data_IF_482431186217
#
_entry.id   IF_482431186217
#
_cell.length_a   1.000
_cell.length_b   1.000
_cell.length_c   1.000
_cell.angle_alpha   90.00
_cell.angle_beta   90.00
_cell.angle_gamma   90.00
#
_symmetry.space_group_name_H-M   'P 1'
#
loop_
_entity.id
_entity.type
_entity.pdbx_description
1 polymer ?
#
# COMPACT_ATOMS: atom_id res chain seq x y z
N UNK A 1 86.29 59.59 -21.91
CA UNK A 1 85.14 58.62 -23.30
C UNK A 1 85.23 57.99 -22.61
N UNK A 2 83.65 57.12 -21.79
CA UNK A 2 83.35 55.48 -21.30
C UNK A 2 81.80 55.78 -22.29
N UNK A 3 81.75 54.77 -22.67
CA UNK A 3 79.86 54.67 -23.31
C UNK A 3 79.15 53.91 -22.24
N UNK A 4 78.32 54.72 -21.73
CA UNK A 4 77.22 53.82 -21.11
C UNK A 4 76.44 52.82 -21.91
N UNK A 5 76.50 51.01 -22.11
CA UNK A 5 75.51 50.84 -22.49
C UNK A 5 73.90 51.18 -22.02
N UNK A 6 72.85 50.80 -22.72
CA UNK A 6 71.49 51.09 -22.29
C UNK A 6 70.89 49.62 -21.77
N UNK A 7 70.55 49.40 -20.49
CA UNK A 7 70.01 48.46 -19.58
C UNK A 7 68.91 48.07 -20.64
N UNK A 8 68.76 46.51 -20.67
CA UNK A 8 68.08 45.63 -20.94
C UNK A 8 66.35 46.14 -20.37
N UNK A 9 65.70 46.87 -21.21
CA UNK A 9 63.92 46.81 -20.55
C UNK A 9 63.69 45.81 -20.51
N UNK A 10 63.18 44.62 -19.49
CA UNK A 10 62.30 43.72 -19.41
C UNK A 10 60.78 43.76 -19.73
N UNK A 11 60.42 43.18 -20.54
CA UNK A 11 59.58 43.06 -21.23
C UNK A 11 58.53 42.43 -20.20
N UNK A 12 57.63 42.69 -19.68
CA UNK A 12 56.28 42.14 -19.16
C UNK A 12 55.70 41.63 -20.02
N UNK A 13 55.39 40.33 -20.27
CA UNK A 13 54.65 39.47 -20.45
C UNK A 13 53.09 39.89 -20.28
N UNK A 14 52.24 40.22 -21.23
CA UNK A 14 51.12 40.64 -21.02
C UNK A 14 49.81 39.13 -20.99
N UNK A 15 50.33 38.56 -20.44
CA UNK A 15 49.50 36.94 -20.58
C UNK A 15 48.62 36.71 -19.11
N UNK A 16 48.31 37.96 -18.69
CA UNK A 16 47.97 37.78 -17.33
C UNK A 16 46.90 36.46 -17.14
N UNK A 17 46.96 35.53 -17.04
CA UNK A 17 45.92 35.01 -16.90
C UNK A 17 45.28 34.75 -15.24
N UNK A 18 44.44 34.88 -14.83
CA UNK A 18 43.85 35.08 -13.46
C UNK A 18 44.33 33.70 -12.97
N UNK A 19 45.36 33.72 -12.13
CA UNK A 19 45.60 32.13 -11.49
C UNK A 19 44.55 31.90 -10.89
N UNK A 20 43.89 30.66 -11.49
CA UNK A 20 42.62 29.50 -10.58
C UNK A 20 42.72 29.57 -9.69
N UNK A 21 42.58 30.40 -9.04
CA UNK A 21 42.49 29.85 -7.78
C UNK A 21 41.37 28.77 -6.71
N UNK A 22 41.40 27.36 -7.76
CA UNK A 22 40.58 26.40 -7.55
C UNK A 22 41.13 25.87 -5.81
N UNK A 23 40.42 25.39 -5.25
CA UNK A 23 40.78 24.60 -3.95
C UNK A 23 41.66 23.81 -4.18
N UNK A 24 42.65 23.24 -3.24
CA UNK A 24 43.67 22.05 -3.67
C UNK A 24 42.83 20.87 -4.00
N UNK A 25 43.42 19.62 -4.88
CA UNK A 25 42.66 18.69 -4.98
C UNK A 25 43.25 17.92 -4.16
N UNK A 26 41.81 17.12 -3.44
CA UNK A 26 42.48 15.64 -2.58
C UNK A 26 43.35 14.67 -2.94
N UNK A 27 44.10 14.07 -2.08
CA UNK A 27 44.16 12.86 -2.66
C UNK A 27 43.42 11.52 -2.84
N UNK A 28 43.76 10.59 -3.23
CA UNK A 28 42.72 9.44 -3.12
C UNK A 28 42.36 9.09 -1.79
N UNK A 29 43.55 9.12 -0.77
CA UNK A 29 43.38 8.32 0.44
C UNK A 29 42.23 9.42 1.21
N UNK A 30 42.91 10.60 1.03
CA UNK A 30 42.10 12.20 1.68
C UNK A 30 40.22 11.40 0.85
N UNK A 31 40.10 11.55 -0.33
CA UNK A 31 39.09 11.35 -0.80
C UNK A 31 38.35 9.82 -0.24
N UNK A 32 38.59 8.84 0.55
CA UNK A 32 38.52 7.36 0.43
C UNK A 32 37.82 7.70 2.21
N UNK A 33 38.71 8.52 2.88
CA UNK A 33 39.17 8.49 4.28
C UNK A 33 37.25 9.52 4.37
N UNK A 34 37.12 10.41 3.91
CA UNK A 34 36.39 11.88 4.15
C UNK A 34 35.21 10.86 3.21
N UNK A 35 35.06 10.43 2.37
CA UNK A 35 33.67 9.40 2.03
C UNK A 35 33.43 8.19 2.76
N UNK A 36 34.24 7.42 3.57
CA UNK A 36 33.82 6.69 4.21
C UNK A 36 33.99 7.17 6.00
N UNK A 37 34.30 8.35 6.48
CA UNK A 37 33.48 9.17 7.67
C UNK A 37 32.28 9.56 7.44
N UNK A 38 32.18 9.89 6.36
CA UNK A 38 30.53 10.21 5.58
C UNK A 38 29.60 9.97 5.67
N UNK A 39 29.82 8.52 5.14
CA UNK A 39 29.04 7.35 5.61
C UNK A 39 28.67 6.66 6.78
N UNK A 40 29.94 6.80 7.57
CA UNK A 40 29.72 6.19 9.37
C UNK A 40 28.82 7.78 9.66
N UNK A 41 29.30 8.83 9.42
CA UNK A 41 28.04 9.89 10.13
C UNK A 41 26.95 9.45 10.18
N UNK A 42 26.43 9.55 8.59
CA UNK A 42 25.26 9.23 8.19
C UNK A 42 24.48 8.46 8.84
N UNK A 43 25.02 6.84 8.52
CA UNK A 43 24.60 5.60 9.37
C UNK A 43 24.43 6.20 10.86
N UNK A 44 25.21 6.66 11.58
CA UNK A 44 24.49 6.94 12.82
C UNK A 44 23.69 7.90 13.04
N UNK A 45 23.59 9.07 12.15
CA UNK A 45 22.50 9.91 12.43
C UNK A 45 21.23 8.50 11.92
N UNK A 46 20.68 8.06 11.01
CA UNK A 46 19.82 7.19 10.83
C UNK A 46 19.47 6.66 11.83
N UNK A 47 20.71 5.91 12.00
CA UNK A 47 20.25 5.19 13.81
C UNK A 47 19.47 6.38 14.87
N UNK A 48 20.53 7.02 14.86
CA UNK A 48 19.74 8.33 16.06
C UNK A 48 18.50 9.04 15.58
N UNK A 49 17.98 9.11 14.80
CA UNK A 49 17.12 9.59 14.45
C UNK A 49 16.23 8.80 13.83
N UNK A 50 15.93 7.75 13.98
CA UNK A 50 15.20 6.37 13.33
C UNK A 50 13.39 6.80 13.82
N UNK A 51 13.06 7.21 14.91
CA UNK A 51 11.77 7.75 14.92
C UNK A 51 11.62 8.80 14.76
N UNK A 52 12.60 9.98 14.22
CA UNK A 52 12.03 10.88 13.14
C UNK A 52 11.93 10.58 11.61
N UNK A 53 12.37 9.60 11.65
CA UNK A 53 12.52 8.97 9.81
C UNK A 53 11.21 8.47 9.48
N UNK A 54 10.29 8.05 10.25
CA UNK A 54 9.17 7.34 10.40
C UNK A 54 8.16 8.54 9.54
N UNK A 55 8.13 9.49 10.73
CA UNK A 55 7.74 10.68 10.42
C UNK A 55 7.56 11.40 9.17
N UNK A 56 8.73 11.81 8.90
CA UNK A 56 9.14 12.13 7.31
C UNK A 56 8.84 11.66 6.05
N UNK A 57 9.16 10.45 6.47
CA UNK A 57 8.97 9.15 5.21
C UNK A 57 7.47 8.68 5.46
N UNK A 58 6.32 9.05 6.45
CA UNK A 58 4.95 9.27 6.28
C UNK A 58 4.64 10.39 5.53
N UNK A 59 5.20 12.01 6.06
CA UNK A 59 4.96 13.27 5.29
C UNK A 59 5.14 12.93 3.89
N UNK A 60 6.56 12.65 3.57
CA UNK A 60 6.34 12.34 1.93
C UNK A 60 5.69 11.40 1.43
N UNK A 61 4.87 10.41 1.94
CA UNK A 61 4.25 9.63 1.84
C UNK A 61 2.90 9.88 0.96
N UNK A 62 2.57 10.74 2.18
CA UNK A 62 1.26 11.74 2.21
C UNK A 62 1.25 12.56 0.66
N UNK A 63 2.56 13.20 0.86
CA UNK A 63 2.65 14.25 -0.13
C UNK A 63 2.73 13.48 -1.73
N UNK A 64 3.34 12.55 -1.48
CA UNK A 64 2.86 11.68 -3.27
C UNK A 64 1.42 11.16 -3.40
N UNK A 65 1.22 10.89 -2.51
CA UNK A 65 -0.39 10.46 -2.60
C UNK A 65 -1.90 11.66 -2.72
N UNK A 66 -1.51 13.25 -2.27
CA UNK A 66 -2.02 14.24 -2.82
C UNK A 66 -1.60 14.41 -3.97
N UNK A 67 -0.33 14.27 -4.15
CA UNK A 67 -0.03 15.38 -5.64
C UNK A 67 -0.31 15.43 -6.89
N UNK A 68 -1.70 13.78 -7.24
CA UNK A 68 -2.83 13.72 -8.42
C UNK A 68 -3.93 14.98 -8.37
N UNK A 69 -4.05 14.64 -6.61
CA UNK A 69 -5.03 15.62 -6.31
C UNK A 69 -5.20 17.15 -6.57
N UNK A 70 -3.78 17.36 -6.21
CA UNK A 70 -2.90 19.06 -6.39
C UNK A 70 -3.31 19.00 -7.41
N UNK A 71 -2.48 18.27 -8.92
CA UNK A 71 -2.44 18.56 -9.97
C UNK A 71 -4.02 18.63 -10.72
N UNK A 72 -5.09 17.79 -10.18
CA UNK A 72 -6.50 18.09 -10.80
C UNK A 72 -6.78 19.39 -10.37
N UNK A 73 -6.82 19.74 -9.21
CA UNK A 73 -7.44 21.06 -8.71
C UNK A 73 -6.47 22.59 -9.57
N UNK A 74 -4.99 22.11 -9.60
CA UNK A 74 -4.26 23.27 -10.21
C UNK A 74 -4.95 23.38 -11.69
N UNK A 75 -4.83 22.05 -12.85
CA UNK A 75 -5.72 22.57 -14.07
C UNK A 75 -6.90 22.75 -14.17
N UNK A 76 -7.47 22.35 -13.06
CA UNK A 76 -9.11 22.21 -13.11
C UNK A 76 -9.27 24.03 -12.65
N UNK A 77 -9.07 24.59 -11.79
CA UNK A 77 -9.04 25.84 -11.18
C UNK A 77 -8.22 26.83 -12.04
N UNK A 78 -7.11 26.54 -12.41
CA UNK A 78 -5.79 27.06 -13.07
C UNK A 78 -5.41 28.22 -11.43
N UNK A 79 -5.47 27.52 -10.57
CA UNK A 79 -4.61 27.97 -9.74
C UNK A 79 -3.15 27.97 -9.79
N UNK A 80 -2.20 28.60 -9.06
CA UNK A 80 -0.92 28.30 -8.41
C UNK A 80 -0.81 26.87 -8.34
N UNK A 81 0.16 26.20 -8.28
CA UNK A 81 0.58 25.03 -7.57
C UNK A 81 0.56 25.21 -5.81
N UNK A 82 0.89 26.52 -5.28
CA UNK A 82 1.03 26.27 -3.47
C UNK A 82 -0.09 26.47 -3.52
N UNK A 83 -1.17 27.45 -4.16
CA UNK A 83 -2.52 27.54 -3.86
C UNK A 83 -3.55 26.32 -4.09
N UNK A 84 -3.31 25.50 -5.05
CA UNK A 84 -3.90 24.19 -5.00
C UNK A 84 -3.35 23.31 -4.49
N UNK A 85 -2.10 23.60 -3.89
CA UNK A 85 -1.23 22.67 -2.46
C UNK A 85 -2.35 22.62 -1.36
N UNK A 86 -2.19 23.85 -0.77
CA UNK A 86 -3.03 24.63 0.14
C UNK A 86 -4.46 24.30 0.40
N UNK A 87 -5.23 24.17 -1.04
CA UNK A 87 -6.66 23.93 -1.10
C UNK A 87 -6.99 22.34 -0.77
N UNK A 88 -6.30 21.31 -1.18
CA UNK A 88 -5.97 19.69 -1.58
C UNK A 88 -6.53 19.37 0.26
N UNK A 89 -4.85 20.10 1.02
CA UNK A 89 -4.17 19.82 2.46
C UNK A 89 -5.76 20.79 2.82
N UNK A 90 -6.21 21.53 3.05
CA UNK A 90 -7.79 22.37 4.05
C UNK A 90 -8.61 21.25 3.53
N UNK A 91 -9.11 20.67 2.43
CA UNK A 91 -10.16 20.31 1.97
C UNK A 91 -9.56 18.54 2.71
N UNK A 92 -8.85 18.02 2.79
CA UNK A 92 -8.67 16.63 3.31
C UNK A 92 -8.27 16.70 4.85
N UNK A 93 -7.66 17.94 5.36
CA UNK A 93 -7.76 17.95 7.22
C UNK A 93 -9.43 18.46 7.45
N UNK A 94 -10.41 19.08 6.73
CA UNK A 94 -11.58 18.95 6.93
C UNK A 94 -12.68 18.03 6.80
N UNK A 95 -12.21 16.84 5.75
CA UNK A 95 -12.46 15.69 5.83
C UNK A 95 -12.21 14.27 6.70
N UNK A 96 -10.64 14.71 6.94
CA UNK A 96 -10.24 13.68 8.31
C UNK A 96 -11.13 14.11 9.57
N UNK A 97 -11.30 15.54 9.84
CA UNK A 97 -12.04 16.11 11.22
C UNK A 97 -13.43 15.77 10.95
N UNK A 98 -13.79 15.46 9.71
CA UNK A 98 -15.62 15.27 10.01
C UNK A 98 -15.56 13.98 10.24
N UNK A 99 -14.36 13.20 9.58
CA UNK A 99 -14.19 11.38 9.59
C UNK A 99 -13.87 10.94 11.33
N UNK A 100 -12.94 11.64 11.78
CA UNK A 100 -12.75 11.72 13.08
C UNK A 100 -13.83 12.08 14.00
N UNK A 101 -14.64 12.88 14.01
CA UNK A 101 -15.93 13.48 15.09
C UNK A 101 -17.51 12.70 14.62
N UNK A 102 -17.36 12.13 13.72
CA UNK A 102 -18.64 11.74 13.21
C UNK A 102 -18.16 10.40 13.09
N UNK A 103 -17.78 9.77 12.24
CA UNK A 103 -17.58 8.65 11.90
C UNK A 103 -16.61 7.81 13.02
N UNK A 104 -15.52 8.45 13.44
CA UNK A 104 -14.13 7.53 14.32
C UNK A 104 -14.82 7.49 15.78
N UNK A 105 -15.95 7.59 16.54
CA UNK A 105 -16.14 7.15 17.67
C UNK A 105 -16.87 5.99 17.42
N UNK A 106 -17.83 5.74 16.36
CA UNK A 106 -18.59 4.57 16.14
C UNK A 106 -17.60 3.14 15.30
N UNK A 107 -16.70 4.23 14.56
CA UNK A 107 -15.73 3.09 14.03
C UNK A 107 -14.73 2.64 14.97
N UNK A 108 -14.56 3.27 16.01
CA UNK A 108 -13.19 2.95 17.23
C UNK A 108 -14.45 1.62 17.90
N UNK A 109 -15.57 2.03 18.14
CA UNK A 109 -16.32 1.41 19.05
C UNK A 109 -16.51 -0.36 18.03
N UNK A 110 -16.57 -0.10 16.96
CA UNK A 110 -16.72 -1.49 16.55
C UNK A 110 -15.25 -1.99 16.40
N UNK A 111 -14.23 -1.72 16.11
CA UNK A 111 -12.91 -1.78 16.18
C UNK A 111 -12.54 -3.18 17.37
N UNK A 112 -12.95 -1.76 18.18
CA UNK A 112 -13.05 -2.53 19.87
C UNK A 112 -13.73 -3.99 20.73
N UNK A 113 -14.57 -3.91 20.00
CA UNK A 113 -16.13 -4.77 19.68
C UNK A 113 -15.14 -5.84 19.13
N UNK A 114 -15.37 -5.53 18.30
CA UNK A 114 -14.49 -6.13 17.01
C UNK A 114 -13.07 -7.80 17.54
N UNK A 115 -12.36 -6.83 17.78
CA UNK A 115 -11.23 -7.18 18.58
C UNK A 115 -11.85 -8.33 20.21
N UNK A 116 -12.72 -7.69 20.77
CA UNK A 116 -13.16 -8.37 22.17
C UNK A 116 -14.15 -10.14 21.64
N UNK A 117 -15.30 -10.17 20.40
CA UNK A 117 -14.93 -10.90 20.48
C UNK A 117 -14.25 -11.64 19.12
N UNK A 118 -13.22 -11.45 18.52
CA UNK A 118 -12.59 -12.43 18.21
C UNK A 118 -11.64 -13.04 19.19
N UNK A 119 -11.43 -12.72 20.47
CA UNK A 119 -9.88 -12.83 21.88
C UNK A 119 -11.81 -13.64 22.01
N UNK A 120 -12.73 -13.86 22.23
CA UNK A 120 -13.78 -14.69 22.76
C UNK A 120 -13.91 -15.64 21.66
N UNK A 121 -14.16 -15.63 20.14
CA UNK A 121 -13.98 -16.63 19.70
C UNK A 121 -12.82 -17.63 19.58
N UNK A 122 -11.60 -17.10 20.00
CA UNK A 122 -10.03 -17.76 19.61
C UNK A 122 -9.93 -18.69 20.92
N UNK A 123 -10.50 -17.91 22.04
CA UNK A 123 -11.04 -19.05 23.78
C UNK A 123 -11.58 -20.06 23.24
N UNK A 124 -12.57 -19.59 22.78
CA UNK A 124 -14.09 -20.76 22.76
C UNK A 124 -13.35 -21.82 21.42
N UNK A 125 -12.59 -21.65 20.37
CA UNK A 125 -12.15 -22.25 19.89
C UNK A 125 -10.68 -23.48 20.20
N UNK A 126 -10.16 -22.79 21.26
CA UNK A 126 -8.87 -23.23 21.61
C UNK A 126 -9.61 -24.39 22.71
N UNK A 127 -10.56 -23.70 23.40
CA UNK A 127 -11.17 -25.04 24.40
C UNK A 127 -11.67 -26.03 23.89
N UNK A 128 -12.94 -25.81 22.74
CA UNK A 128 -13.13 -26.83 21.90
C UNK A 128 -12.23 -27.75 21.27
N UNK A 129 -11.05 -27.13 20.63
CA UNK A 129 -10.26 -28.14 20.09
C UNK A 129 -9.55 -29.29 21.18
N UNK A 130 -9.46 -28.73 22.29
CA UNK A 130 -9.64 -30.05 23.52
C UNK A 130 -10.40 -31.04 23.46
N UNK A 131 -11.36 -30.45 23.77
CA UNK A 131 -12.86 -31.22 23.49
C UNK A 131 -13.01 -32.19 22.76
N UNK A 132 -12.84 -31.67 21.20
CA UNK A 132 -12.91 -32.61 20.02
C UNK A 132 -12.16 -32.96 19.42
N UNK A 133 -10.71 -33.19 20.62
CA UNK A 133 -9.54 -34.04 20.35
C UNK A 133 -10.32 -35.57 20.14
N UNK A 134 -9.76 -36.36 19.28
CA UNK A 134 -10.18 -37.81 19.33
C UNK A 134 -11.34 -37.93 19.00
N UNK A 135 -12.04 -37.43 18.84
CA UNK A 135 -13.46 -37.66 18.89
C UNK A 135 -13.56 -37.88 16.77
N UNK A 136 -14.56 -38.47 16.67
CA UNK A 136 -14.81 -38.51 15.12
C UNK A 136 -15.84 -37.68 14.28
N UNK A 137 -15.46 -37.38 13.41
CA UNK A 137 -16.06 -36.21 12.72
C UNK A 137 -16.66 -37.08 11.54
N UNK A 138 -18.17 -36.95 11.29
CA UNK A 138 -18.30 -37.40 10.02
C UNK A 138 -18.76 -36.49 8.97
N UNK A 139 -18.31 -36.00 8.37
CA UNK A 139 -18.72 -35.32 6.35
C UNK A 139 -19.19 -36.57 5.55
N UNK A 140 -20.31 -36.66 5.78
CA UNK A 140 -20.72 -37.59 4.42
C UNK A 140 -19.76 -39.01 4.55
N UNK A 141 -19.29 -39.27 3.17
CA UNK A 141 -18.70 -40.43 3.31
C UNK A 141 -17.00 -40.15 4.25
N UNK A 142 -16.91 -39.17 4.60
CA UNK A 142 -15.04 -39.06 4.94
C UNK A 142 -15.70 -38.57 6.92
N UNK A 143 -14.73 -39.87 7.35
CA UNK A 143 -14.31 -39.74 8.74
C UNK A 143 -12.84 -38.98 9.09
N UNK A 144 -12.95 -37.87 9.93
CA UNK A 144 -11.85 -37.14 10.29
C UNK A 144 -11.74 -37.35 11.60
N UNK A 145 -11.09 -37.47 12.50
CA UNK A 145 -10.38 -37.40 13.65
C UNK A 145 -9.25 -36.44 14.52
N UNK A 146 -9.43 -35.75 14.97
CA UNK A 146 -8.58 -34.18 15.04
C UNK A 146 -7.26 -35.63 16.76
N UNK A 147 -6.24 -35.57 16.22
CA UNK A 147 -5.31 -35.85 17.15
C UNK A 147 -5.11 -35.41 18.14
N UNK A 148 -4.96 -35.57 19.66
CA UNK A 148 -4.87 -35.13 20.60
C UNK A 148 -3.88 -33.71 20.07
N UNK A 149 -2.42 -34.58 19.95
CA UNK A 149 -0.87 -33.78 19.98
C UNK A 149 -1.47 -32.26 19.07
N UNK A 150 -2.28 -32.33 17.84
CA UNK A 150 -2.27 -31.71 17.06
C UNK A 150 -3.66 -30.45 17.87
N UNK A 151 -4.65 -30.98 18.25
CA UNK A 151 -5.37 -30.34 18.96
C UNK A 151 -5.01 -29.31 19.93
N UNK A 152 -3.89 -29.73 21.45
CA UNK A 152 -3.27 -29.08 22.13
C UNK A 152 -2.16 -27.79 21.06
N UNK A 153 -1.43 -28.69 20.32
CA UNK A 153 -0.47 -27.73 19.23
C UNK A 153 -1.52 -26.14 19.34
N UNK A 154 -2.48 -26.24 18.36
CA UNK A 154 -3.62 -25.78 17.84
C UNK A 154 -3.78 -24.45 18.95
N UNK A 155 -4.15 -25.17 20.07
CA UNK A 155 -4.97 -24.07 21.31
C UNK A 155 -3.87 -23.50 21.93
N UNK A 156 -2.65 -23.96 21.80
CA UNK A 156 -1.40 -23.29 22.48
C UNK A 156 -1.03 -21.99 21.43
N UNK A 157 -0.59 -22.29 19.93
CA UNK A 157 -0.72 -21.69 19.25
C UNK A 157 -1.96 -20.25 19.08
N UNK A 158 -3.47 -20.36 19.26
CA UNK A 158 -4.31 -19.57 19.39
C UNK A 158 -3.93 -19.26 20.86
N UNK A 159 -3.79 -19.47 21.81
CA UNK A 159 -4.20 -18.66 23.02
C UNK A 159 -2.32 -18.18 23.25
N UNK A 160 -1.36 -18.74 23.16
CA UNK A 160 0.17 -18.25 23.83
C UNK A 160 0.65 -17.06 22.48
N UNK A 161 -0.22 -17.19 20.98
CA UNK A 161 0.82 -16.65 19.89
C UNK A 161 -0.17 -15.31 19.30
N UNK A 162 -1.60 -16.34 18.94
CA UNK A 162 -2.35 -15.45 18.40
C UNK A 162 -3.23 -14.15 19.19
N UNK A 163 -3.70 -14.55 20.24
CA UNK A 163 -4.35 -14.03 21.63
C UNK A 163 -3.83 -12.99 21.72
N UNK A 164 -2.63 -13.16 22.09
CA UNK A 164 -1.23 -11.17 22.58
C UNK A 164 -1.67 -10.27 21.04
N UNK A 165 -1.39 -10.68 20.12
CA UNK A 165 -1.77 -10.00 18.83
C UNK A 165 -2.87 -9.23 19.03
N UNK A 166 -3.88 -10.02 19.21
CA UNK A 166 -5.75 -9.34 19.48
C UNK A 166 -5.26 -8.22 20.55
N UNK A 167 -4.52 -8.72 21.27
CA UNK A 167 -4.55 -7.58 22.44
C UNK A 167 -3.35 -6.92 22.37
N UNK A 168 -2.92 -7.27 21.33
CA UNK A 168 -1.94 -5.80 21.00
C UNK A 168 -2.63 -4.51 20.12
N UNK A 169 -3.32 -5.39 19.16
CA UNK A 169 -4.50 -4.55 18.23
C UNK A 169 -5.27 -3.42 19.61
N UNK A 170 -5.88 -4.31 20.42
CA UNK A 170 -6.79 -3.63 21.06
C UNK A 170 -6.26 -2.12 21.77
N UNK A 171 -4.99 -2.84 22.03
CA UNK A 171 -3.96 -1.88 23.47
C UNK A 171 -3.71 -0.50 22.49
N UNK A 172 -3.76 -0.61 20.89
CA UNK A 172 -3.29 0.18 20.27
C UNK A 172 -4.19 1.15 19.92
N UNK A 173 -5.25 0.20 19.88
CA UNK A 173 -6.46 1.22 19.54
C UNK A 173 -6.82 1.77 20.77
N UNK A 174 -7.05 1.62 21.77
CA UNK A 174 -7.17 2.17 23.05
C UNK A 174 -6.12 3.38 23.35
N UNK A 175 -4.60 3.40 22.68
CA UNK A 175 -3.99 4.52 23.24
C UNK A 175 -4.20 5.40 22.19
N UNK A 176 -4.45 4.85 21.31
CA UNK A 176 -5.06 6.18 20.31
C UNK A 176 -6.36 6.73 20.63
N UNK A 177 -6.92 6.31 21.54
CA UNK A 177 -8.11 7.21 22.20
C UNK A 177 -7.24 8.28 23.48
N UNK A 178 -6.72 7.16 23.96
CA UNK A 178 -6.40 7.76 25.55
C UNK A 178 -5.20 8.97 25.71
N UNK A 179 -4.15 8.52 24.10
CA UNK A 179 -2.74 9.30 24.02
C UNK A 179 -3.46 10.62 22.63
N UNK A 180 -4.36 11.01 22.94
CA UNK A 180 -5.19 12.14 21.92
C UNK A 180 -4.21 12.98 21.57
N UNK A 181 -3.66 13.60 22.57
CA UNK A 181 -3.25 15.40 22.44
C UNK A 181 -1.76 14.65 21.84
N UNK A 182 -0.91 13.94 21.88
CA UNK A 182 0.75 13.47 21.36
C UNK A 182 0.45 13.11 19.93
N UNK A 183 -0.94 12.04 20.14
CA UNK A 183 -1.47 11.53 18.39
C UNK A 183 -1.45 12.95 17.76
N UNK A 184 -2.23 14.07 17.98
CA UNK A 184 -3.09 15.06 17.08
C UNK A 184 -1.57 15.60 17.09
N UNK A 185 -0.81 15.71 17.60
CA UNK A 185 0.50 16.60 17.63
C UNK A 185 1.24 16.09 16.45
N UNK A 186 0.90 14.57 16.66
CA UNK A 186 1.98 13.98 15.68
C UNK A 186 1.83 13.94 14.26
N UNK A 187 0.27 13.52 14.16
CA UNK A 187 -0.18 13.51 12.85
C UNK A 187 -0.44 15.48 12.40
N UNK A 188 -0.38 15.95 12.79
CA UNK A 188 -0.59 17.51 12.94
C UNK A 188 0.79 17.79 11.95
N UNK A 189 2.11 17.07 12.64
CA UNK A 189 3.15 17.70 12.47
C UNK A 189 3.48 17.10 11.15
N UNK A 190 3.30 15.62 10.78
CA UNK A 190 3.78 14.97 10.26
C UNK A 190 2.42 15.26 8.43
N UNK A 191 1.40 15.83 8.83
CA UNK A 191 0.82 16.68 7.72
C UNK A 191 0.81 18.32 7.44
N UNK A 192 1.85 18.74 8.45
CA UNK A 192 2.44 20.01 8.11
C UNK A 192 3.89 19.78 7.49
N UNK A 193 4.61 19.15 7.82
CA UNK A 193 5.41 18.74 6.99
C UNK A 193 5.14 18.42 5.73
N UNK A 194 4.37 17.37 5.31
CA UNK A 194 4.05 16.85 3.75
C UNK A 194 3.27 18.09 3.09
N UNK A 195 2.35 19.18 3.52
CA UNK A 195 2.42 20.32 3.16
C UNK A 195 3.61 20.96 2.66
N UNK A 196 4.15 21.18 3.42
CA UNK A 196 5.71 22.15 2.63
C UNK A 196 6.68 21.36 1.71
N UNK A 197 6.66 20.26 1.92
CA UNK A 197 7.50 19.15 1.29
C UNK A 197 6.43 19.49 0.06
N UNK A 198 5.13 19.24 -0.23
CA UNK A 198 4.29 19.40 -1.76
C UNK A 198 4.23 20.75 -2.16
N UNK A 199 4.41 21.96 -1.36
CA UNK A 199 4.35 22.84 -1.50
C UNK A 199 5.73 23.86 -2.31
N UNK A 200 6.56 23.03 -1.87
CA UNK A 200 8.13 23.85 -2.35
C UNK A 200 8.17 22.40 -4.00
N UNK A 201 7.88 21.67 -3.77
CA UNK A 201 7.96 20.82 -4.86
C UNK A 201 7.66 21.11 -6.62
N UNK A 202 7.22 21.98 -6.84
CA UNK A 202 7.08 22.66 -7.85
C UNK A 202 8.16 23.66 -8.22
N UNK A 203 8.50 24.23 -7.10
CA UNK A 203 9.98 24.68 -7.17
C UNK A 203 10.91 23.79 -7.48
N UNK A 204 11.04 22.44 -6.83
CA UNK A 204 12.29 21.68 -7.23
C UNK A 204 12.01 20.90 -8.48
N UNK A 205 10.78 21.05 -8.82
CA UNK A 205 10.51 20.30 -10.16
C UNK A 205 11.46 21.68 -11.50
N UNK A 206 11.19 22.73 -11.26
CA UNK A 206 11.72 23.49 -12.19
C UNK A 206 13.25 23.71 -11.77
N UNK A 207 14.01 23.36 -10.66
CA UNK A 207 15.33 23.39 -10.83
C UNK A 207 15.26 22.05 -10.77
N UNK A 208 16.07 21.90 -12.13
CA UNK A 208 17.08 20.62 -12.00
C UNK A 208 17.52 20.10 -11.23
N UNK A 209 17.75 19.81 -9.77
CA UNK A 209 18.94 19.04 -9.10
C UNK A 209 19.86 18.67 -10.61
N UNK A 210 20.78 18.96 -11.34
CA UNK A 210 21.65 18.90 -12.05
C UNK A 210 22.90 18.30 -11.22
N UNK A 211 23.29 17.42 -10.21
CA UNK A 211 24.28 16.88 -9.98
C UNK A 211 25.62 16.50 -10.97
N UNK A 212 26.13 17.72 -11.39
CA UNK A 212 26.69 17.44 -12.15
C UNK A 212 28.24 16.88 -11.70
N UNK A 213 27.98 15.58 -11.67
CA UNK A 213 28.97 14.22 -11.77
C UNK A 213 29.44 13.80 -13.16
N UNK A 214 31.13 14.58 -13.70
CA UNK A 214 31.87 14.38 -14.73
C UNK A 214 31.20 12.81 -15.23
N UNK A 215 30.73 12.77 -15.86
CA UNK A 215 31.04 11.05 -16.87
C UNK A 215 29.66 10.37 -16.42
N UNK A 216 28.71 10.19 -15.09
CA UNK A 216 27.79 9.83 -14.87
C UNK A 216 26.45 10.54 -14.60
N UNK A 217 26.02 11.65 -15.75
CA UNK A 217 25.00 12.32 -15.81
C UNK A 217 23.85 12.04 -16.15
N UNK A 218 24.41 10.84 -17.19
CA UNK A 218 22.97 10.43 -17.76
C UNK A 218 22.55 9.25 -17.05
N UNK A 219 23.31 8.60 -16.08
CA UNK A 219 23.03 7.10 -15.61
C UNK A 219 22.36 7.66 -14.09
N UNK A 220 22.98 9.06 -13.53
CA UNK A 220 22.22 9.38 -12.25
C UNK A 220 20.98 9.92 -12.42
N UNK A 221 20.79 10.73 -13.70
CA UNK A 221 19.28 11.11 -14.21
C UNK A 221 18.41 10.03 -14.83
N UNK A 222 18.84 9.04 -15.30
CA UNK A 222 17.85 7.47 -15.28
C UNK A 222 17.61 6.92 -14.10
N UNK A 223 18.82 6.81 -12.92
CA UNK A 223 18.30 6.02 -12.08
C UNK A 223 17.37 7.29 -11.20
N UNK A 224 17.41 8.38 -11.13
CA UNK A 224 16.40 9.11 -10.41
C UNK A 224 14.91 9.05 -11.21
N UNK A 225 15.08 9.10 -12.50
CA UNK A 225 13.56 8.64 -13.20
C UNK A 225 12.99 7.25 -12.62
N UNK A 226 13.55 6.36 -12.75
CA UNK A 226 13.65 4.39 -12.44
C UNK A 226 12.69 4.64 -10.63
N UNK A 227 13.93 5.01 -9.91
CA UNK A 227 13.14 5.33 -8.50
C UNK A 227 12.08 5.73 -8.49
N UNK A 228 11.75 7.33 -8.95
CA UNK A 228 10.61 8.05 -9.27
C UNK A 228 9.86 6.97 -9.56
N UNK A 229 9.76 6.39 -10.56
CA UNK A 229 8.92 5.70 -11.00
C UNK A 229 8.16 4.38 -10.26
N UNK A 230 9.10 3.53 -9.95
CA UNK A 230 9.05 2.51 -8.61
C UNK A 230 8.09 3.03 -7.91
N UNK A 231 8.57 4.15 -6.80
CA UNK A 231 7.71 4.93 -5.86
C UNK A 231 6.38 5.41 -6.33
N UNK A 232 6.38 6.05 -7.47
CA UNK A 232 4.78 6.13 -7.95
C UNK A 232 3.67 5.66 -8.67
N UNK A 233 4.37 4.48 -8.56
CA UNK A 233 3.44 3.09 -9.12
C UNK A 233 3.16 2.68 -7.78
N UNK A 234 3.91 1.92 -7.28
CA UNK A 234 3.65 1.17 -5.70
C UNK A 234 2.80 2.31 -4.95
N UNK A 235 3.20 3.50 -4.45
CA UNK A 235 2.42 4.05 -3.27
C UNK A 235 0.56 4.45 -3.81
N UNK A 236 0.66 4.77 -5.34
CA UNK A 236 -0.68 5.70 -5.72
C UNK A 236 -1.22 3.99 -6.07
N UNK A 237 -0.68 2.73 -6.60
CA UNK A 237 -1.14 1.55 -6.80
C UNK A 237 -1.88 1.05 -5.40
N UNK A 238 -1.19 0.78 -4.83
CA UNK A 238 -1.36 0.19 -3.20
C UNK A 238 -2.43 1.29 -2.85
N UNK A 239 -2.25 2.65 -2.70
CA UNK A 239 -3.79 3.92 -2.18
C UNK A 239 -4.33 3.39 -2.56
N UNK A 240 -4.96 2.65 -4.23
CA UNK A 240 -5.84 2.96 -4.75
C UNK A 240 -6.42 1.47 -4.87
N UNK A 241 -5.92 0.58 -4.46
CA UNK A 241 -6.02 -0.98 -4.10
C UNK A 241 -6.56 -1.49 -3.22
N UNK A 242 -5.96 -0.50 -2.17
CA UNK A 242 -6.43 -0.41 -0.30
C UNK A 242 -7.99 0.03 -0.15
N UNK A 243 -8.22 1.34 -0.77
CA UNK A 243 -9.44 2.30 -0.79
C UNK A 243 -10.42 1.21 -1.78
N UNK A 244 -9.87 0.78 -2.56
CA UNK A 244 -11.24 -0.10 -3.22
C UNK A 244 -11.74 -1.14 -2.65
N UNK A 245 -10.51 -1.92 -1.76
CA UNK A 245 -10.43 -3.24 -1.15
C UNK A 245 -11.78 -2.72 -0.14
N UNK A 246 -11.75 -1.91 0.78
CA UNK A 246 -12.20 -1.20 2.04
C UNK A 246 -13.93 -1.25 1.25
N UNK A 247 -13.63 -0.30 0.26
CA UNK A 247 -15.36 0.43 -0.41
C UNK A 247 -16.02 -1.15 -0.93
N UNK A 248 -15.41 -2.12 -1.92
CA UNK A 248 -15.91 -3.04 -1.69
C UNK A 248 -16.32 -4.19 -1.17
N UNK A 249 -15.38 -4.61 0.00
CA UNK A 249 -15.45 -5.38 1.37
C UNK A 249 -17.07 -4.39 2.17
N UNK A 250 -16.45 -3.44 2.06
CA UNK A 250 -17.68 -2.72 2.73
C UNK A 250 -19.11 -2.69 2.16
N UNK A 251 -18.86 -2.46 1.23
CA UNK A 251 -20.58 -3.05 0.07
C UNK A 251 -20.94 -4.69 0.39
N UNK A 252 -20.20 -5.44 -0.01
CA UNK A 252 -20.31 -7.21 0.17
C UNK A 252 -20.47 -7.08 1.67
N UNK A 253 -19.93 -7.18 2.48
CA UNK A 253 -20.32 -7.19 3.83
C UNK A 253 -21.58 -6.76 4.62
N UNK A 254 -21.77 -5.34 4.36
CA UNK A 254 -22.80 -4.60 4.45
C UNK A 254 -24.21 -5.41 4.00
N UNK A 255 -23.94 -5.62 2.37
CA UNK A 255 -25.11 -6.73 2.02
C UNK A 255 -25.89 -7.99 1.93
N UNK A 256 -24.41 -8.70 2.79
CA UNK A 256 -24.44 -10.08 3.26
C UNK A 256 -24.83 -9.66 4.66
N UNK A 257 -25.33 -8.57 5.30
CA UNK A 257 -25.83 -8.34 6.59
C UNK A 257 -24.67 -8.69 7.86
N UNK A 258 -23.54 -8.52 7.20
CA UNK A 258 -22.32 -9.22 8.61
C UNK A 258 -22.19 -7.91 9.54
N UNK A 259 -22.40 -8.62 11.05
CA UNK A 259 -22.29 -7.20 11.64
C UNK A 259 -20.87 -6.53 11.59
N UNK A 260 -20.24 -5.52 12.11
CA UNK A 260 -19.20 -5.00 11.82
C UNK A 260 -18.88 -4.88 10.71
N UNK A 261 -19.16 -5.09 9.35
CA UNK A 261 -18.68 -4.85 8.08
C UNK A 261 -17.71 -3.96 7.71
N UNK A 262 -18.03 -2.63 8.04
CA UNK A 262 -16.82 -1.56 8.03
C UNK A 262 -15.71 -2.02 8.75
N UNK A 263 -15.65 -2.17 9.86
CA UNK A 263 -14.09 -2.66 10.66
C UNK A 263 -13.88 -3.90 10.14
N UNK A 264 -14.55 -4.77 9.87
CA UNK A 264 -13.62 -5.59 8.68
C UNK A 264 -13.31 -5.23 7.27
N UNK A 265 -14.24 -4.38 7.14
CA UNK A 265 -13.99 -3.93 5.52
C UNK A 265 -12.22 -3.31 5.65
N UNK A 266 -12.19 -2.68 6.70
CA UNK A 266 -11.10 -1.89 7.13
C UNK A 266 -9.66 -2.59 7.65
N UNK A 267 -9.81 -3.58 8.28
CA UNK A 267 -9.06 -5.16 8.59
C UNK A 267 -8.54 -5.61 6.95
N UNK A 268 -9.57 -6.23 6.22
CA UNK A 268 -9.24 -6.54 4.89
C UNK A 268 -8.43 -5.62 3.98
N UNK A 269 -8.48 -4.15 3.98
CA UNK A 269 -8.00 -3.34 3.25
C UNK A 269 -6.86 -2.56 3.72
N UNK A 270 -6.44 -2.28 4.82
CA UNK A 270 -5.41 -2.14 5.21
C UNK A 270 -4.43 -3.57 5.61
N UNK A 271 -4.75 -4.70 5.59
CA UNK A 271 -4.01 -5.82 5.87
C UNK A 271 -3.51 -6.27 4.14
N UNK A 272 -3.93 -5.39 3.58
CA UNK A 272 -3.32 -5.56 1.98
C UNK A 272 -1.92 -5.37 1.82
N UNK A 273 -1.47 -4.07 2.64
CA UNK A 273 -0.20 -3.75 2.94
C UNK A 273 0.87 -4.91 3.37
N UNK A 274 0.26 -5.81 4.18
CA UNK A 274 1.13 -7.32 4.02
C UNK A 274 0.73 -7.94 3.48
N UNK A 275 1.39 -8.45 2.15
CA UNK A 275 0.91 -9.72 1.19
C UNK A 275 1.13 -10.91 1.87
N UNK A 276 -0.51 -11.43 1.08
CA UNK A 276 -0.86 -12.69 1.90
C UNK A 276 -1.12 -13.01 3.30
N UNK A 277 -0.74 -12.52 4.25
CA UNK A 277 -0.88 -12.26 5.74
C UNK A 277 -2.45 -11.76 5.84
N UNK A 278 -2.32 -10.19 5.40
CA UNK A 278 -3.63 -9.87 5.22
C UNK A 278 -4.89 -10.43 4.55
N UNK A 279 -5.06 -10.95 3.58
CA UNK A 279 -5.93 -11.87 2.92
C UNK A 279 -6.40 -12.84 4.62
N UNK A 280 -5.29 -13.37 4.91
CA UNK A 280 -5.61 -14.37 5.81
C UNK A 280 -5.91 -14.31 6.88
N UNK A 281 -5.58 -13.11 7.45
CA UNK A 281 -6.36 -12.39 8.51
C UNK A 281 -7.90 -12.09 8.26
N UNK A 282 -8.03 -11.33 7.15
CA UNK A 282 -9.53 -11.28 6.78
C UNK A 282 -10.45 -12.22 6.83
N UNK A 283 -9.74 -13.06 6.04
CA UNK A 283 -10.81 -14.30 6.10
C UNK A 283 -11.03 -14.95 7.27
N UNK A 284 -10.65 -14.89 8.20
CA UNK A 284 -10.50 -15.77 9.47
C UNK A 284 -11.10 -14.70 10.73
N UNK A 285 -11.14 -13.48 10.19
CA UNK A 285 -12.10 -12.35 10.87
C UNK A 285 -13.51 -12.23 10.29
N UNK A 286 -13.86 -12.67 8.90
CA UNK A 286 -14.91 -12.76 8.55
C UNK A 286 -15.32 -13.86 9.15
N UNK A 287 -14.72 -15.22 8.55
CA UNK A 287 -15.34 -16.48 9.24
C UNK A 287 -15.70 -16.64 10.50
N UNK A 288 -15.31 -15.92 11.37
CA UNK A 288 -15.21 -15.88 12.98
C UNK A 288 -16.81 -14.74 13.17
N UNK A 289 -16.77 -13.95 12.61
CA UNK A 289 -17.87 -13.24 12.83
C UNK A 289 -19.27 -13.85 12.15
N UNK A 290 -19.21 -14.09 10.71
CA UNK A 290 -20.16 -15.13 10.42
C UNK A 290 -20.48 -16.28 11.10
N UNK A 291 -19.48 -16.83 11.25
CA UNK A 291 -20.27 -17.99 12.13
C UNK A 291 -20.89 -17.89 13.97
N UNK A 292 -20.52 -16.94 14.41
CA UNK A 292 -20.61 -16.23 16.20
C UNK A 292 -21.89 -15.53 15.83
N UNK A 293 -22.72 -14.98 14.07
CA UNK A 293 -23.94 -14.15 13.91
C UNK A 293 -24.73 -14.66 14.63
N UNK A 294 -25.95 -14.50 15.49
CA UNK A 294 -27.10 -15.18 15.35
C UNK A 294 -27.77 -14.05 16.04
N UNK A 295 -29.33 -13.78 15.51
CA UNK A 295 -30.11 -15.09 13.95
C UNK A 295 -28.90 -15.23 12.95
N UNK A 296 -29.03 -15.60 12.21
CA UNK A 296 -28.06 -15.88 11.01
C UNK A 296 -29.01 -14.97 9.63
N UNK A 297 -28.31 -13.69 9.19
CA UNK A 297 -28.91 -13.19 8.20
C UNK A 297 -29.84 -14.29 6.96
N UNK A 298 -31.09 -14.16 6.33
CA UNK A 298 -31.62 -15.58 5.35
C UNK A 298 -31.87 -16.37 5.74
N UNK A 299 -31.56 -16.83 7.27
CA UNK A 299 -32.42 -17.66 8.09
C UNK A 299 -31.15 -19.02 7.88
N UNK A 300 -30.52 -18.47 7.41
CA UNK A 300 -29.06 -19.73 6.63
C UNK A 300 -28.42 -20.57 7.97
N UNK A 301 -28.22 -21.70 7.82
CA UNK A 301 -27.19 -22.28 8.95
C UNK A 301 -26.46 -21.47 8.54
N UNK A 302 -25.47 -21.52 9.93
CA UNK A 302 -24.48 -20.89 10.78
C UNK A 302 -23.05 -21.06 9.59
N UNK A 303 -22.79 -22.55 9.06
CA UNK A 303 -21.85 -23.09 8.82
C UNK A 303 -21.77 -22.51 7.08
N UNK A 304 -23.28 -22.66 6.47
CA UNK A 304 -23.53 -22.20 4.73
C UNK A 304 -23.73 -20.92 4.74
N UNK A 305 -23.97 -19.62 5.81
CA UNK A 305 -23.60 -18.51 6.20
C UNK A 305 -22.12 -18.36 5.86
N UNK A 306 -21.47 -19.02 6.60
CA UNK A 306 -19.73 -18.32 7.05
C UNK A 306 -19.41 -18.47 5.52
N UNK A 307 -19.74 -20.04 4.65
CA UNK A 307 -18.67 -20.55 3.54
C UNK A 307 -19.60 -19.48 2.43
N UNK A 308 -20.84 -18.93 2.51
CA UNK A 308 -20.75 -17.39 1.94
C UNK A 308 -20.23 -16.88 1.41
N UNK A 309 -19.89 -15.94 3.05
CA UNK A 309 -19.57 -15.03 3.55
C UNK A 309 -17.57 -14.46 3.00
N UNK A 310 -17.07 -16.27 3.19
CA UNK A 310 -15.84 -16.40 3.39
C UNK A 310 -15.36 -16.81 1.82
N UNK A 311 -16.79 -17.62 0.91
CA UNK A 311 -16.40 -17.83 -0.58
C UNK A 311 -16.83 -16.50 -1.36
N UNK A 312 -17.52 -15.41 -0.74
CA UNK A 312 -17.47 -14.42 -1.88
C UNK A 312 -16.58 -13.42 -1.39
N UNK A 313 -15.62 -13.47 -0.12
CA UNK A 313 -14.44 -12.31 0.19
C UNK A 313 -13.55 -13.58 -1.01
N UNK A 314 -13.30 -14.72 -1.02
CA UNK A 314 -12.42 -15.25 -1.89
C UNK A 314 -12.21 -14.58 -3.34
N UNK A 315 -13.67 -14.74 -3.72
CA UNK A 315 -13.79 -14.29 -5.18
C UNK A 315 -13.47 -12.48 -5.80
N UNK A 316 -13.49 -11.77 -4.78
CA UNK A 316 -13.46 -10.66 -4.52
C UNK A 316 -11.81 -10.51 -4.34
N UNK A 317 -11.10 -10.96 -3.55
CA UNK A 317 -9.28 -10.82 -3.41
C UNK A 317 -9.34 -11.67 -4.72
N UNK A 318 -9.69 -12.54 -5.14
CA UNK A 318 -9.35 -13.31 -6.39
C UNK A 318 -8.87 -11.96 -7.50
N UNK A 319 -10.15 -11.23 -7.98
CA UNK A 319 -9.94 -10.16 -8.68
C UNK A 319 -9.72 -9.36 -8.62
N UNK A 320 -9.14 -8.73 -7.12
CA UNK A 320 -7.98 -7.73 -6.48
C UNK A 320 -7.01 -7.85 -7.19
N UNK A 321 -6.70 -9.20 -6.51
CA UNK A 321 -5.51 -9.78 -6.73
C UNK A 321 -4.48 -9.54 -8.31
N UNK A 322 -5.77 -10.43 -8.92
CA UNK A 322 -4.89 -10.86 -10.03
C UNK A 322 -5.42 -9.96 -11.79
N UNK A 323 -6.79 -9.18 -11.34
CA UNK A 323 -7.15 -8.15 -12.39
C UNK A 323 -6.97 -7.00 -12.02
N UNK A 324 -7.33 -6.28 -10.56
CA UNK A 324 -6.83 -4.44 -10.16
C UNK A 324 -5.68 -4.51 -10.18
N UNK A 325 -4.77 -5.56 -9.08
CA UNK A 325 -3.18 -5.25 -8.74
C UNK A 325 -2.39 -4.86 -9.92
N UNK A 326 -2.51 -6.05 -10.67
CA UNK A 326 -1.56 -5.48 -12.37
C UNK A 326 -1.78 -4.28 -13.50
N UNK A 327 -3.36 -4.33 -13.09
CA UNK A 327 -3.82 -3.44 -13.76
C UNK A 327 -3.30 -1.92 -13.27
N UNK A 328 -3.59 -1.58 -12.05
CA UNK A 328 -2.80 -0.44 -11.41
C UNK A 328 -1.54 -0.28 -11.30
N UNK A 329 -0.62 -1.06 -10.82
CA UNK A 329 0.61 -0.99 -10.41
C UNK A 329 1.52 -1.66 -11.75
N UNK A 330 0.71 -2.39 -12.61
CA UNK A 330 1.67 -2.73 -14.23
C UNK A 330 2.60 -3.40 -13.68
N UNK A 331 4.01 -3.48 -14.26
CA UNK A 331 5.29 -4.23 -13.94
C UNK A 331 6.20 -3.48 -13.16
N UNK A 332 6.22 -3.01 -12.14
CA UNK A 332 6.84 -2.24 -11.40
C UNK A 332 7.37 -2.78 -10.27
N UNK A 333 6.20 -4.42 -10.01
CA UNK A 333 6.16 -5.54 -9.53
C UNK A 333 6.75 -6.86 -9.48
N UNK A 334 8.20 -6.63 -10.51
CA UNK A 334 8.51 -7.85 -10.41
C UNK A 334 9.23 -8.27 -9.22
N UNK A 335 9.39 -8.67 -7.78
CA UNK A 335 9.62 -8.78 -6.67
C UNK A 335 8.48 -10.03 -5.97
N UNK A 336 9.95 -10.91 -5.58
CA UNK A 336 9.87 -11.99 -5.00
C UNK A 336 8.88 -11.93 -4.05
N UNK A 337 7.41 -12.64 -3.85
CA UNK A 337 7.00 -12.25 -2.46
C UNK A 337 7.84 -12.28 -1.20
N UNK A 338 8.34 -13.31 -1.07
CA UNK A 338 9.18 -13.96 0.25
C UNK A 338 10.14 -12.94 0.28
N UNK A 339 11.01 -12.39 -0.99
CA UNK A 339 12.01 -10.67 -0.24
C UNK A 339 10.86 -9.90 0.33
N UNK A 340 9.97 -9.89 -0.11
CA UNK A 340 8.58 -8.74 0.02
C UNK A 340 8.18 -8.35 1.75
N UNK A 341 7.95 -9.88 1.94
CA UNK A 341 7.78 -10.21 3.15
C UNK A 341 9.04 -9.93 4.58
N UNK A 342 10.40 -10.61 3.88
CA UNK A 342 11.70 -10.18 4.91
C UNK A 342 11.96 -9.01 5.01
N UNK A 343 12.12 -8.26 3.71
CA UNK A 343 12.39 -6.45 3.54
C UNK A 343 11.30 -6.16 4.75
N UNK A 344 9.79 -6.29 4.51
CA UNK A 344 8.99 -5.77 5.69
C UNK A 344 8.80 -6.05 6.51
N UNK A 345 9.87 -7.32 7.28
CA UNK A 345 9.76 -7.97 8.11
C UNK A 345 11.07 -6.99 9.30
N UNK A 346 12.39 -6.58 7.72
CA UNK A 346 13.21 -5.73 8.88
C UNK A 346 12.88 -4.10 9.36
N UNK A 347 12.08 -3.58 7.66
CA UNK A 347 11.82 -2.49 7.70
C UNK A 347 10.19 -1.67 8.83
N UNK A 348 9.98 -3.06 9.18
CA UNK A 348 9.23 -2.88 10.50
C UNK A 348 9.51 -2.78 11.57
N UNK A 349 11.10 -3.19 11.94
CA UNK A 349 11.74 -3.07 13.16
C UNK A 349 12.44 -1.58 13.26
N UNK A 350 12.54 -0.83 11.77
CA UNK A 350 13.29 0.33 11.66
C UNK A 350 12.42 1.19 11.80
N UNK A 351 11.29 1.19 11.31
CA UNK A 351 10.23 2.48 10.52
C UNK A 351 8.82 2.03 11.19
N UNK A 352 8.61 1.18 11.69
CA UNK A 352 7.38 0.73 12.09
C UNK A 352 6.08 0.58 11.08
N UNK A 353 4.98 0.30 11.07
CA UNK A 353 3.70 -0.25 10.32
C UNK A 353 4.39 0.23 9.12
N UNK A 354 5.12 2.03 9.03
CA UNK A 354 5.55 2.63 7.42
C UNK A 354 6.10 1.92 7.05
N UNK A 355 7.22 0.97 7.85
CA UNK A 355 8.34 0.23 7.30
C UNK A 355 7.45 -1.07 6.42
N UNK A 356 6.65 -1.94 7.25
CA UNK A 356 5.47 -2.24 6.13
C UNK A 356 5.57 -1.99 4.86
N UNK A 357 4.04 -0.65 5.13
CA UNK A 357 3.87 -0.11 3.83
C UNK A 357 4.99 0.08 2.48
N UNK A 358 6.12 0.38 3.04
CA UNK A 358 7.05 0.65 2.31
C UNK A 358 8.30 -0.50 1.28
N UNK A 359 7.76 -1.57 2.55
CA UNK A 359 8.91 -2.57 2.07
C UNK A 359 8.79 -2.55 0.81
N UNK A 360 8.10 -3.21 0.07
CA UNK A 360 7.63 -3.49 -1.88
C UNK A 360 8.83 -2.29 -2.23
N UNK A 361 8.54 -0.76 -2.72
CA UNK A 361 9.08 0.21 -3.23
C UNK A 361 10.70 0.21 -2.56
N UNK A 362 10.95 0.01 -1.00
CA UNK A 362 12.11 0.15 -1.00
C UNK A 362 13.15 -1.13 -1.06
N UNK A 363 12.52 -2.51 -1.26
CA UNK A 363 13.10 -3.72 -2.08
C UNK A 363 13.40 -3.40 -3.68
N UNK A 364 12.40 -2.82 -4.69
CA UNK A 364 12.54 -2.24 -5.67
C UNK A 364 13.45 -1.94 -5.94
N UNK A 365 14.00 -0.44 -5.01
CA UNK A 365 14.96 0.31 -5.25
C UNK A 365 16.06 -0.39 -4.74
N UNK A 366 15.92 -1.10 -3.91
CA UNK A 366 17.64 -1.93 -3.04
C UNK A 366 18.13 -3.01 -4.45
N UNK A 367 16.90 -3.62 -5.30
CA UNK A 367 17.14 -3.83 -6.19
C UNK A 367 18.11 -3.67 -7.48
N UNK A 368 17.28 -2.54 -8.11
CA UNK A 368 17.21 -1.60 -8.53
C UNK A 368 19.48 -0.68 -8.69
N UNK A 369 19.26 -0.72 -7.46
CA UNK A 369 20.63 -0.14 -7.17
C UNK A 369 21.87 -1.30 -7.14
N UNK A 370 21.86 -2.45 -6.89
CA UNK A 370 22.20 -3.82 -6.69
C UNK A 370 22.59 -4.31 -8.49
N UNK A 371 21.30 -4.05 -8.78
CA UNK A 371 21.62 -4.18 -10.41
C UNK A 371 22.51 -3.26 -11.42
N UNK A 372 22.66 -2.45 -10.47
CA UNK A 372 23.34 -1.17 -11.66
C UNK A 372 24.73 -1.12 -11.51
N UNK A 373 24.82 -1.72 -9.72
CA UNK A 373 26.60 -1.64 -9.35
C UNK A 373 26.67 -3.00 -9.75
N UNK A 374 26.17 -4.54 -9.83
CA UNK A 374 26.53 -5.54 -10.09
C UNK A 374 27.46 -4.95 -11.77
N UNK A 375 25.96 -4.68 -12.78
CA UNK A 375 26.45 -4.84 -14.31
C UNK A 375 27.52 -4.04 -14.41
N UNK A 376 27.59 -2.60 -13.60
CA UNK A 376 28.99 -1.64 -13.60
C UNK A 376 30.45 -2.76 -13.16
N UNK A 377 30.10 -3.41 -12.60
CA UNK A 377 31.28 -4.31 -11.55
C UNK A 377 31.72 -5.25 -12.68
N UNK A 378 30.85 -5.70 -13.59
CA UNK A 378 31.07 -6.74 -14.68
C UNK A 378 31.56 -6.09 -15.72
N UNK A 379 31.46 -4.69 -16.47
CA UNK A 379 31.58 -3.99 -17.64
C UNK A 379 30.29 -4.10 -18.20
N UNK A 380 29.37 -4.64 -17.79
CA UNK A 380 28.24 -4.83 -18.76
C UNK A 380 27.18 -3.43 -18.68
N UNK A 381 26.13 -3.47 -19.74
CA UNK A 381 25.03 -2.74 -19.28
C UNK A 381 24.29 -2.70 -18.40
N UNK A 382 24.39 -1.46 -17.06
CA UNK A 382 24.24 -1.47 -16.41
C UNK A 382 22.08 -1.35 -16.58
N UNK A 383 21.90 -0.96 -17.36
CA UNK A 383 20.36 -0.47 -17.87
C UNK A 383 19.56 -2.04 -18.74
N UNK A 384 20.58 -2.42 -19.12
CA UNK A 384 19.69 -3.85 -19.82
C UNK A 384 19.01 -4.59 -19.09
N UNK A 385 17.99 -4.88 -19.76
CA UNK A 385 16.43 -5.58 -18.76
C UNK A 385 16.20 -4.85 -17.70
N UNK A 386 15.88 -3.35 -17.69
CA UNK A 386 15.57 -2.48 -16.58
C UNK A 386 14.77 -1.62 -17.05
N UNK A 387 13.35 -1.76 -16.99
CA UNK A 387 12.56 -0.26 -17.84
C UNK A 387 11.41 -0.18 -16.18
N UNK A 388 11.35 0.23 -15.94
CA UNK A 388 10.13 0.69 -14.79
C UNK A 388 9.87 1.94 -15.47
N UNK A 389 10.43 2.96 -15.87
CA UNK A 389 9.66 3.90 -16.53
C UNK A 389 8.62 4.01 -17.79
N UNK A 390 9.46 2.94 -18.67
CA UNK A 390 8.77 2.87 -19.90
C UNK A 390 7.58 2.42 -20.08
N UNK A 391 6.82 2.46 -19.04
CA UNK A 391 5.11 1.84 -19.23
C UNK A 391 4.05 2.67 -19.22
N UNK A 392 4.42 4.20 -18.69
CA UNK A 392 3.14 4.69 -18.15
C UNK A 392 2.75 6.02 -19.24
N UNK A 393 1.90 6.25 -19.88
CA UNK A 393 1.62 7.57 -20.53
C UNK A 393 0.14 8.07 -20.08
N UNK A 394 -0.52 7.43 -18.87
CA UNK A 394 -1.86 7.32 -18.39
C UNK A 394 -1.90 7.42 -17.20
N UNK A 395 -2.57 7.92 -16.28
CA UNK A 395 -2.49 7.77 -14.79
C UNK A 395 -3.57 6.56 -14.43
N UNK A 396 -3.24 5.95 -13.06
CA UNK A 396 -3.95 4.65 -13.02
C UNK A 396 -5.34 4.64 -13.04
N UNK A 397 -5.59 5.62 -12.29
CA UNK A 397 -6.73 5.84 -12.35
C UNK A 397 -7.16 6.59 -13.34
N UNK A 398 -7.74 6.85 -14.63
CA UNK A 398 -7.84 7.07 -16.02
C UNK A 398 -8.11 5.97 -16.30
N UNK A 399 -6.96 4.47 -16.33
CA UNK A 399 -7.23 3.32 -16.60
C UNK A 399 -8.32 2.38 -16.09
N UNK A 400 -8.30 2.93 -14.80
CA UNK A 400 -9.36 1.98 -13.92
C UNK A 400 -10.83 2.87 -14.35
N UNK A 401 -11.09 4.43 -14.40
CA UNK A 401 -12.03 4.69 -15.04
C UNK A 401 -12.63 4.67 -16.52
N UNK A 402 -11.29 4.36 -17.25
CA UNK A 402 -12.11 3.80 -18.83
C UNK A 402 -11.96 2.47 -18.99
N UNK A 403 -11.51 1.82 -17.79
CA UNK A 403 -12.42 0.08 -17.46
C UNK A 403 -13.65 -0.01 -16.76
N UNK A 404 -14.05 0.43 -16.61
CA UNK A 404 -15.57 0.88 -15.47
C UNK A 404 -16.48 1.65 -16.37
N UNK A 405 -15.75 2.61 -16.97
CA UNK A 405 -16.74 3.02 -18.27
C UNK A 405 -16.77 1.87 -18.99
N UNK A 406 -16.29 0.89 -19.90
CA UNK A 406 -16.63 0.15 -21.06
C UNK A 406 -17.46 -1.26 -20.20
N UNK A 407 -17.01 -1.87 -19.03
CA UNK A 407 -17.55 -2.65 -18.87
C UNK A 407 -19.00 -2.68 -17.91
N UNK A 408 -19.31 -1.83 -17.55
CA UNK A 408 -20.73 -1.45 -16.61
C UNK A 408 -21.84 -0.92 -17.99
N UNK A 409 -21.69 -0.51 -18.96
CA UNK A 409 -22.77 -0.51 -19.93
C UNK A 409 -22.73 -2.15 -20.37
N UNK A 410 -22.06 -2.89 -20.68
CA UNK A 410 -22.24 -4.30 -21.03
C UNK A 410 -22.64 -4.64 -20.42
N UNK A 411 -22.17 -5.06 -19.03
CA UNK A 411 -22.51 -5.59 -17.58
C UNK A 411 -24.41 -5.47 -17.38
N UNK A 412 -24.91 -4.22 -17.45
CA UNK A 412 -25.85 -3.75 -17.18
C UNK A 412 -26.92 -4.08 -18.54
N UNK A 413 -26.48 -4.36 -19.64
CA UNK A 413 -27.42 -4.88 -21.03
C UNK A 413 -27.13 -6.45 -20.95
N UNK A 414 -26.22 -7.32 -20.51
CA UNK A 414 -26.57 -8.47 -20.25
C UNK A 414 -27.30 -8.77 -19.22
N UNK A 415 -27.73 -8.02 -17.97
CA UNK A 415 -28.46 -8.08 -17.24
C UNK A 415 -29.97 -7.89 -17.51
N UNK A 416 -30.05 -7.11 -18.47
CA UNK A 416 -31.25 -6.15 -19.10
C UNK A 416 -31.55 -7.54 -20.04
N UNK A 417 -31.03 -8.06 -20.96
CA UNK A 417 -30.91 -8.78 -21.41
C UNK A 417 -31.92 -10.41 -20.93
N UNK A 418 -31.29 -10.90 -19.89
CA UNK A 418 -31.83 -12.01 -18.72
C UNK A 418 -32.64 -11.67 -18.22
N UNK A 419 -32.63 -10.39 -18.04
CA UNK A 419 -34.19 -10.16 -17.73
C UNK A 419 -35.19 -10.34 -18.42
N UNK A 420 -35.06 -9.39 -19.76
CA UNK A 420 -36.15 -9.64 -20.41
C UNK A 420 -36.42 -11.53 -20.76
N UNK A 421 -35.60 -12.28 -21.11
CA UNK A 421 -36.04 -13.82 -21.36
C UNK A 421 -36.35 -14.17 -19.85
N UNK A 422 -36.18 -14.27 -18.99
CA UNK A 422 -36.80 -14.48 -17.52
C UNK A 422 -38.10 -14.05 -17.83
N UNK A 423 -38.70 -12.52 -17.84
CA UNK A 423 -40.02 -11.98 -18.15
C UNK A 423 -41.09 -12.36 -19.15
N UNK A 424 -39.83 -13.20 -20.86
CA UNK A 424 -41.06 -13.75 -21.78
C UNK A 424 -41.23 -15.19 -21.49
N UNK A 425 -40.52 -15.94 -20.53
CA UNK A 425 -40.12 -17.17 -20.32
C UNK A 425 -41.63 -17.13 -19.11
N UNK A 426 -41.77 -16.57 -18.59
CA UNK A 426 -42.96 -16.41 -17.25
C UNK A 426 -43.99 -16.53 -17.79
N UNK A 427 -44.21 -15.20 -19.31
CA UNK A 427 -45.22 -14.86 -20.27
C UNK A 427 -45.56 -16.53 -21.03
N UNK A 428 -44.93 -16.70 -21.54
CA UNK A 428 -44.61 -18.29 -22.21
C UNK A 428 -45.62 -19.25 -21.23
N UNK A 429 -44.99 -19.69 -19.84
CA UNK A 429 -45.47 -20.48 -19.18
C UNK A 429 -46.74 -20.38 -18.56
N UNK A 430 -47.42 -18.79 -18.62
CA UNK A 430 -48.82 -18.45 -18.47
C UNK A 430 -50.25 -18.68 -19.55
N UNK A 431 -49.61 -18.70 -20.54
CA UNK A 431 -50.71 -18.61 -22.20
C UNK A 431 -50.28 -20.06 -21.71
N UNK A 432 -50.17 -21.16 -21.92
CA UNK A 432 -50.55 -22.72 -22.13
C UNK A 432 -50.53 -23.48 -20.85
N UNK A 433 -52.34 -23.27 -20.23
CA UNK A 433 -53.25 -23.86 -19.44
C UNK A 433 -53.81 -24.95 -20.04
N UNK A 434 -54.15 -25.32 -21.23
CA UNK A 434 -54.89 -26.60 -21.88
C UNK A 434 -54.26 -26.88 -23.11
N UNK A 435 -53.71 -28.26 -22.01
CA UNK A 435 -53.35 -29.85 -22.79
C UNK A 435 -54.59 -30.13 -23.09
N UNK A 436 -54.75 -30.59 -24.45
CA UNK A 436 -56.06 -30.96 -24.85
C UNK A 436 -55.82 -32.77 -24.60
N UNK A 437 -57.03 -33.53 -23.91
CA UNK A 437 -57.30 -34.85 -23.23
C UNK A 437 -57.82 -35.68 -24.65
N UNK A 438 -57.14 -35.24 -25.73
CA UNK A 438 -57.74 -36.47 -26.99
C UNK A 438 -56.56 -36.42 -27.60
N UNK A 439 -56.27 -37.72 -27.98
CA UNK A 439 -55.49 -38.72 -28.44
C UNK A 439 -55.60 -40.06 -28.27
N UNK A 440 -56.26 -40.87 -28.05
CA UNK A 440 -55.52 -41.96 -27.73
C UNK A 440 -57.00 -43.25 -28.67
N UNK A 441 -56.30 -43.46 -30.10
CA UNK A 441 -56.30 -44.63 -30.39
C UNK A 441 -55.11 -45.50 -31.19
#
# INVERSE_FOLDING_TARGET
>A
MTEQKPSELAQADPSGEPEKTGSPRWSRTTKLAVSFAGILIIFGLIIKLQDYLSLILTAFLISFLFSPLITFFQKRLKLSWRLAAALVYVLMALILLGLLTWGGITLFGQLQNLITLLSGALKLLANNLEQWSNQEFALGPFKFVIPQLTATYLSDLLLERVQPLLGQAGSLIGKLLSGGANLVFRLFMMYLISFFVTSETDGVKKQKISIKLPGYEADFQRMGQEVNAIWNAFIRGEFLVVGTAILVFSILLSGLQLPYSLGLALIAGFGRFVPYIGAWVSWIAFASVALITRPTPFGAQPLVYTAVVVGAALIIDNILDNVMTPKVMGKALKVHPAAVLITALIASQLLGIIGIIVAAPVFATVKLFSHYIIHKLLDLDPWEGISYSSGRKTPAISRVLEYLKMKIPLLVNQLRINAANLVSKKRTAKTNPLGNPDEKE
#
